data_IF_443113937668
#
_entry.id   IF_443113937668
#
_cell.length_a   1.000
_cell.length_b   1.000
_cell.length_c   1.000
_cell.angle_alpha   90.00
_cell.angle_beta   90.00
_cell.angle_gamma   90.00
#
_symmetry.space_group_name_H-M   'P 1'
#
loop_
_entity.id
_entity.type
_entity.pdbx_description
1 polymer ?
#
# COMPACT_ATOMS: atom_id res chain seq x y z
N UNK A 1 10.75 -17.43 -15.90
CA UNK A 1 11.16 -16.46 -16.30
C UNK A 1 12.50 -17.37 -16.30
N UNK A 2 13.40 -17.25 -18.20
CA UNK A 2 14.26 -17.82 -18.54
C UNK A 2 15.61 -17.46 -17.55
N UNK A 3 15.93 -18.24 -16.65
CA UNK A 3 17.25 -17.97 -15.52
C UNK A 3 18.24 -17.59 -16.76
N UNK A 4 19.05 -16.49 -17.23
CA UNK A 4 20.26 -16.00 -17.98
C UNK A 4 21.59 -17.14 -17.47
N UNK A 5 22.38 -17.94 -17.99
CA UNK A 5 23.26 -18.34 -18.17
C UNK A 5 24.09 -17.79 -17.26
N UNK A 6 24.64 -18.96 -16.01
CA UNK A 6 25.60 -18.68 -14.65
C UNK A 6 26.81 -17.93 -15.10
N UNK A 7 27.65 -17.42 -14.36
CA UNK A 7 28.80 -16.86 -14.66
C UNK A 7 29.81 -17.81 -14.39
N UNK A 8 30.72 -17.82 -14.68
CA UNK A 8 31.90 -18.87 -14.57
C UNK A 8 32.80 -18.26 -13.67
N UNK A 9 33.29 -18.86 -12.79
CA UNK A 9 34.65 -18.16 -11.43
C UNK A 9 35.13 -17.57 -12.61
N UNK A 10 35.60 -17.57 -13.57
CA UNK A 10 36.62 -17.27 -14.75
C UNK A 10 36.16 -15.83 -15.03
N UNK A 11 35.03 -15.60 -15.06
CA UNK A 11 34.28 -14.91 -16.04
C UNK A 11 34.28 -13.75 -14.36
N UNK A 12 33.83 -13.77 -13.59
CA UNK A 12 34.08 -13.57 -12.65
C UNK A 12 35.32 -12.42 -11.72
N UNK A 13 36.53 -13.52 -12.23
CA UNK A 13 37.83 -13.03 -11.85
C UNK A 13 38.71 -12.12 -12.70
N UNK A 14 37.73 -12.27 -14.15
CA UNK A 14 37.74 -11.06 -15.33
C UNK A 14 37.37 -9.96 -15.33
N UNK A 15 36.19 -9.86 -14.25
CA UNK A 15 35.38 -8.84 -13.84
C UNK A 15 36.00 -7.92 -12.83
N UNK A 16 36.60 -8.54 -12.03
CA UNK A 16 37.07 -7.91 -11.19
C UNK A 16 38.58 -6.87 -11.47
N UNK A 17 39.47 -7.69 -12.09
CA UNK A 17 40.52 -7.12 -13.09
C UNK A 17 39.77 -6.12 -14.17
N UNK A 18 38.81 -5.88 -14.75
CA UNK A 18 38.59 -4.82 -15.51
C UNK A 18 38.24 -4.05 -14.60
N UNK A 19 37.38 -4.01 -13.63
CA UNK A 19 37.09 -2.93 -12.47
C UNK A 19 38.09 -2.21 -12.07
N UNK A 20 38.86 -2.98 -11.21
CA UNK A 20 40.20 -2.50 -10.61
C UNK A 20 41.13 -1.84 -11.86
N UNK A 21 41.12 -2.10 -13.09
CA UNK A 21 41.54 -1.28 -14.34
C UNK A 21 40.94 -0.43 -14.62
N UNK A 22 40.04 -0.02 -13.90
CA UNK A 22 39.08 1.47 -13.86
C UNK A 22 38.40 1.46 -14.99
N UNK A 23 38.07 0.49 -16.00
CA UNK A 23 37.67 0.18 -17.48
C UNK A 23 36.12 0.72 -17.17
N UNK A 24 35.33 1.43 -18.14
CA UNK A 24 33.95 1.60 -17.96
C UNK A 24 32.92 0.48 -18.05
N UNK A 25 32.03 0.11 -17.59
CA UNK A 25 31.01 -0.52 -17.86
C UNK A 25 30.65 -0.52 -19.43
N UNK A 26 30.49 0.40 -20.07
CA UNK A 26 30.69 -0.25 -21.75
C UNK A 26 31.35 -0.87 -22.47
N UNK A 27 32.69 -0.67 -21.73
CA UNK A 27 33.92 -1.63 -22.24
C UNK A 27 33.86 -2.50 -21.55
N UNK A 28 33.37 -2.76 -20.74
CA UNK A 28 33.31 -4.43 -19.86
C UNK A 28 32.67 -5.42 -20.91
N UNK A 29 31.32 -4.26 -21.17
CA UNK A 29 30.26 -5.04 -22.02
C UNK A 29 30.79 -5.53 -23.28
N UNK A 30 31.49 -4.77 -23.97
CA UNK A 30 31.85 -5.46 -25.39
C UNK A 30 33.74 -6.33 -25.28
N UNK A 31 33.82 -6.15 -23.89
CA UNK A 31 35.01 -7.40 -23.69
C UNK A 31 34.35 -8.74 -23.36
N UNK A 32 33.61 -8.65 -22.87
CA UNK A 32 32.56 -10.11 -22.07
C UNK A 32 31.77 -10.41 -22.72
N UNK A 33 31.15 -9.50 -23.77
CA UNK A 33 30.11 -9.86 -24.61
C UNK A 33 28.97 -10.36 -23.93
N UNK A 34 28.68 -9.39 -22.48
CA UNK A 34 27.69 -9.65 -22.02
C UNK A 34 26.48 -8.36 -22.14
N UNK A 35 25.33 -8.83 -21.10
CA UNK A 35 24.53 -7.53 -21.45
C UNK A 35 25.06 -6.46 -20.31
N UNK A 36 24.96 -5.03 -20.46
CA UNK A 36 25.01 -4.30 -19.45
C UNK A 36 24.14 -4.36 -18.26
N UNK A 37 23.43 -4.70 -18.41
CA UNK A 37 22.26 -4.87 -17.45
C UNK A 37 23.18 -6.50 -16.23
N UNK A 38 23.54 -7.25 -17.05
CA UNK A 38 24.46 -8.53 -16.66
C UNK A 38 25.56 -7.70 -15.94
N UNK A 39 26.25 -7.23 -16.69
CA UNK A 39 27.36 -6.57 -15.83
C UNK A 39 26.98 -5.65 -14.60
N UNK A 40 26.15 -4.68 -14.70
CA UNK A 40 26.17 -3.93 -13.41
C UNK A 40 25.55 -4.91 -12.37
N UNK A 41 24.87 -5.42 -12.50
CA UNK A 41 23.90 -6.22 -11.63
C UNK A 41 25.03 -6.91 -10.78
N UNK A 42 25.87 -7.91 -12.05
CA UNK A 42 27.18 -8.65 -11.15
C UNK A 42 28.23 -7.92 -10.83
N UNK A 43 28.76 -6.33 -11.06
CA UNK A 43 29.31 -5.57 -10.31
C UNK A 43 28.14 -5.20 -8.75
N UNK A 44 27.11 -5.00 -8.86
CA UNK A 44 26.54 -4.98 -7.40
C UNK A 44 26.39 -6.36 -6.46
N UNK A 45 26.00 -7.31 -6.98
CA UNK A 45 26.76 -8.96 -6.26
C UNK A 45 27.81 -9.01 -5.93
N UNK A 46 28.49 -8.47 -6.30
CA UNK A 46 30.12 -8.63 -5.71
C UNK A 46 30.34 -7.84 -4.92
N UNK A 47 29.42 -5.94 -4.94
CA UNK A 47 30.16 -4.84 -4.23
C UNK A 47 31.09 -4.46 -4.94
N UNK A 48 31.57 -4.20 -6.24
CA UNK A 48 32.54 -4.01 -6.89
C UNK A 48 32.13 -2.25 -6.97
N UNK A 49 33.15 -1.34 -6.32
CA UNK A 49 32.95 0.28 -6.73
C UNK A 49 32.61 0.80 -7.55
N UNK A 50 31.75 0.91 -8.45
CA UNK A 50 31.60 1.00 -9.71
C UNK A 50 31.98 2.50 -9.70
N UNK A 51 33.36 2.92 -10.38
CA UNK A 51 33.81 4.33 -11.14
C UNK A 51 32.37 5.21 -11.02
N UNK A 52 32.63 6.48 -11.00
CA UNK A 52 31.85 7.50 -11.83
C UNK A 52 30.87 7.18 -13.13
N UNK A 53 29.52 6.76 -13.05
CA UNK A 53 28.80 7.31 -13.60
C UNK A 53 28.93 8.37 -14.21
N UNK A 54 28.76 9.08 -15.09
CA UNK A 54 29.42 10.54 -16.15
C UNK A 54 27.92 10.60 -16.06
N UNK A 55 27.08 11.68 -15.40
CA UNK A 55 25.90 12.21 -15.76
C UNK A 55 25.19 11.64 -17.34
N UNK A 56 24.89 10.84 -17.56
CA UNK A 56 24.04 10.66 -18.88
C UNK A 56 22.62 10.91 -18.20
N UNK A 57 22.21 12.12 -18.83
CA UNK A 57 20.81 12.58 -18.56
C UNK A 57 20.08 11.46 -19.30
N UNK A 58 19.88 10.81 -18.73
CA UNK A 58 18.31 10.35 -18.64
C UNK A 58 17.22 10.43 -17.83
N UNK A 59 16.03 11.07 -18.51
CA UNK A 59 15.26 11.48 -17.64
C UNK A 59 14.41 10.68 -17.13
N UNK A 60 14.93 9.80 -15.77
CA UNK A 60 14.35 8.74 -14.90
C UNK A 60 13.11 9.90 -14.64
N UNK A 61 12.01 9.51 -15.05
CA UNK A 61 10.75 9.71 -14.25
C UNK A 61 10.86 9.52 -13.36
N UNK A 62 11.59 10.13 -12.01
CA UNK A 62 11.22 9.58 -10.75
C UNK A 62 9.97 9.54 -10.57
N UNK A 63 9.29 8.38 -10.18
CA UNK A 63 8.29 7.71 -9.22
C UNK A 63 8.26 9.22 -8.33
N UNK A 64 7.70 10.10 -8.32
CA UNK A 64 7.44 10.75 -7.03
C UNK A 64 6.80 9.88 -6.01
N UNK A 65 7.37 9.26 -5.45
CA UNK A 65 6.19 8.65 -4.15
C UNK A 65 5.80 9.53 -3.30
N UNK A 66 4.76 10.81 -3.91
CA UNK A 66 3.90 11.79 -3.42
C UNK A 66 3.48 10.87 -2.11
N UNK A 67 4.17 10.79 -0.72
CA UNK A 67 3.51 10.27 0.60
C UNK A 67 2.82 11.93 1.11
N UNK A 68 1.43 12.08 0.51
CA UNK A 68 0.62 12.99 0.56
C UNK A 68 0.13 12.76 2.39
N UNK A 69 0.75 13.15 3.26
CA UNK A 69 0.21 13.12 4.64
C UNK A 69 -1.43 13.05 4.94
N UNK A 70 -2.02 12.06 5.18
CA UNK A 70 -3.56 12.02 5.43
C UNK A 70 -3.86 12.03 6.48
N UNK A 71 -4.23 13.89 6.55
CA UNK A 71 -4.74 14.43 7.29
C UNK A 71 -6.69 13.03 8.38
N UNK A 72 -6.29 12.93 9.59
CA UNK A 72 -7.44 12.28 10.10
C UNK A 72 -8.68 13.07 10.30
N UNK A 73 -10.04 13.36 9.82
CA UNK A 73 -10.48 14.01 10.26
C UNK A 73 -11.27 13.82 11.28
N UNK A 74 -11.83 14.68 12.06
CA UNK A 74 -11.83 14.95 13.64
C UNK A 74 -13.10 13.89 13.80
N UNK A 75 -13.97 14.52 12.50
CA UNK A 75 -14.93 13.55 12.84
C UNK A 75 -15.54 12.49 11.66
N UNK A 76 -16.84 11.44 11.89
CA UNK A 76 -16.14 10.77 10.38
C UNK A 76 -17.26 11.53 9.69
N UNK A 77 -17.12 11.32 8.48
CA UNK A 77 -18.33 11.73 7.01
C UNK A 77 -19.22 11.05 7.52
N UNK A 78 -20.87 11.95 7.31
CA UNK A 78 -21.87 11.73 7.28
C UNK A 78 -22.13 10.83 6.30
N UNK A 79 -23.16 9.71 6.27
CA UNK A 79 -23.18 8.60 5.74
C UNK A 79 -24.16 9.47 4.46
N UNK A 80 -25.30 10.39 4.56
CA UNK A 80 -25.89 11.06 3.56
C UNK A 80 -24.82 11.86 2.71
N UNK A 81 -24.05 12.31 3.33
CA UNK A 81 -23.14 13.66 2.53
C UNK A 81 -21.51 12.48 1.82
N UNK A 82 -21.61 11.21 1.80
CA UNK A 82 -20.87 10.28 1.50
C UNK A 82 -21.70 9.42 0.00
N UNK A 83 -23.32 9.37 0.25
CA UNK A 83 -23.79 9.03 -0.87
C UNK A 83 -24.30 10.56 -1.90
N UNK A 84 -24.67 11.42 -1.42
CA UNK A 84 -24.28 12.50 -2.21
C UNK A 84 -23.26 12.81 -3.44
N UNK A 85 -21.66 12.50 -2.67
CA UNK A 85 -20.63 12.62 -3.54
C UNK A 85 -20.65 11.42 -4.50
N UNK A 86 -21.51 10.13 -4.16
CA UNK A 86 -21.62 9.24 -4.89
C UNK A 86 -22.44 9.54 -6.16
N UNK A 87 -23.48 10.10 -5.78
CA UNK A 87 -24.42 10.35 -6.77
C UNK A 87 -23.90 11.26 -7.90
N UNK A 88 -23.32 12.50 -7.41
CA UNK A 88 -22.52 13.52 -7.77
C UNK A 88 -21.40 12.69 -8.59
N UNK A 89 -20.48 11.88 -8.17
CA UNK A 89 -19.78 11.01 -9.12
C UNK A 89 -20.32 10.34 -10.22
N UNK A 90 -21.67 9.60 -9.95
CA UNK A 90 -22.50 9.10 -10.89
C UNK A 90 -22.96 9.61 -12.18
N UNK A 91 -23.50 11.27 -11.51
CA UNK A 91 -23.74 11.94 -12.55
C UNK A 91 -22.59 12.29 -13.48
N UNK A 92 -21.50 12.18 -13.16
CA UNK A 92 -20.50 12.91 -14.00
C UNK A 92 -20.26 12.21 -14.98
N UNK A 93 -20.21 10.61 -14.12
CA UNK A 93 -19.70 9.39 -14.82
C UNK A 93 -20.19 9.33 -16.35
N UNK A 94 -21.45 10.13 -16.30
CA UNK A 94 -22.52 9.78 -17.33
C UNK A 94 -22.49 10.86 -18.52
N UNK A 95 -21.37 11.52 -18.53
CA UNK A 95 -21.01 12.70 -19.25
C UNK A 95 -20.14 12.16 -20.60
N UNK A 96 -19.86 12.41 -21.55
CA UNK A 96 -19.25 12.05 -23.01
C UNK A 96 -17.99 12.80 -22.28
N UNK A 97 -17.09 12.21 -23.21
CA UNK A 97 -15.75 13.38 -23.45
C UNK A 97 -14.89 13.24 -21.98
N UNK A 98 -14.86 12.57 -21.08
CA UNK A 98 -14.04 12.36 -19.61
C UNK A 98 -12.83 12.10 -20.23
N UNK A 99 -11.63 12.45 -19.43
CA UNK A 99 -10.69 12.08 -19.89
C UNK A 99 -10.37 10.29 -19.21
N UNK A 100 -9.29 9.86 -19.19
CA UNK A 100 -8.33 8.61 -18.62
C UNK A 100 -8.56 8.72 -16.97
N UNK A 101 -8.14 9.77 -16.60
CA UNK A 101 -7.46 10.26 -15.22
C UNK A 101 -9.06 10.31 -14.60
N UNK A 102 -10.31 10.75 -15.58
CA UNK A 102 -11.45 11.57 -14.82
C UNK A 102 -12.06 10.00 -14.01
N UNK A 103 -12.30 9.15 -15.86
CA UNK A 103 -12.58 7.98 -15.00
C UNK A 103 -12.17 6.89 -14.28
N UNK A 104 -10.76 7.36 -14.21
CA UNK A 104 -10.14 6.86 -12.69
C UNK A 104 -10.55 7.09 -11.65
N UNK A 105 -10.68 8.40 -11.12
CA UNK A 105 -11.09 9.16 -10.27
C UNK A 105 -12.26 8.70 -9.64
N UNK A 106 -13.20 8.99 -10.33
CA UNK A 106 -14.39 8.81 -10.17
C UNK A 106 -14.86 7.06 -10.30
N UNK A 107 -14.00 6.20 -10.30
CA UNK A 107 -14.11 4.51 -9.98
C UNK A 107 -13.25 4.53 -8.72
N UNK A 108 -12.46 5.58 -8.76
CA UNK A 108 -12.01 5.45 -6.92
C UNK A 108 -13.14 5.74 -6.10
N UNK A 109 -13.48 7.08 -6.44
CA UNK A 109 -14.90 7.40 -5.27
C UNK A 109 -15.77 6.29 -4.97
N UNK A 110 -16.60 5.38 -6.52
CA UNK A 110 -17.40 4.94 -6.27
C UNK A 110 -17.10 3.48 -5.29
N UNK A 111 -15.46 3.05 -5.39
CA UNK A 111 -14.90 2.49 -4.87
C UNK A 111 -14.89 2.48 -3.42
N UNK A 112 -14.67 3.87 -3.28
CA UNK A 112 -14.10 4.04 -1.38
C UNK A 112 -16.00 4.36 -1.02
N UNK A 113 -16.48 4.88 -1.33
CA UNK A 113 -18.08 5.15 -1.11
C UNK A 113 -18.86 3.53 -0.45
N UNK A 114 -18.27 2.87 -1.59
CA UNK A 114 -19.09 1.57 -0.79
C UNK A 114 -18.30 0.90 -0.14
N UNK A 115 -16.84 0.77 -0.12
CA UNK A 115 -16.43 0.23 0.98
C UNK A 115 -16.56 0.79 2.82
N UNK A 116 -16.79 2.31 2.73
CA UNK A 116 -17.06 3.27 3.81
C UNK A 116 -18.67 2.62 4.34
N UNK A 117 -19.71 2.41 3.23
CA UNK A 117 -21.23 2.12 3.70
C UNK A 117 -21.23 0.30 4.38
N UNK A 118 -20.30 -0.57 3.76
CA UNK A 118 -19.82 -1.27 4.27
C UNK A 118 -19.32 -1.66 5.38
N UNK A 119 -18.13 -0.94 5.56
CA UNK A 119 -17.53 -0.67 7.30
C UNK A 119 -18.26 0.08 8.20
N UNK A 120 -19.36 1.21 7.65
CA UNK A 120 -20.66 1.66 8.46
C UNK A 120 -21.53 0.71 9.06
N UNK A 121 -22.09 0.20 8.08
CA UNK A 121 -23.00 -1.23 8.28
C UNK A 121 -22.50 -2.10 9.66
N UNK A 122 -21.22 -2.43 9.58
CA UNK A 122 -20.33 -2.88 10.45
C UNK A 122 -20.65 -2.29 11.57
N UNK A 123 -20.13 -1.19 12.12
CA UNK A 123 -19.84 -0.36 12.93
C UNK A 123 -21.13 -0.24 13.68
N UNK A 124 -22.35 -0.39 12.54
CA UNK A 124 -23.49 0.31 13.88
C UNK A 124 -24.14 -1.27 13.94
N UNK A 125 -23.68 -2.71 13.43
CA UNK A 125 -23.80 -3.86 14.14
C UNK A 125 -22.87 -4.36 15.30
N UNK A 126 -21.65 -3.61 15.84
CA UNK A 126 -20.88 -3.93 16.21
C UNK A 126 -21.43 -2.90 17.90
N UNK A 127 -22.30 -1.59 17.69
CA UNK A 127 -22.27 -0.70 18.50
C UNK A 127 -24.15 -1.06 19.14
N UNK A 128 -24.89 -2.15 18.08
CA UNK A 128 -25.81 -2.72 18.55
C UNK A 128 -25.51 -4.12 19.78
N UNK A 129 -24.44 -4.54 19.68
CA UNK A 129 -23.92 -5.33 20.05
C UNK A 129 -23.15 -4.88 21.11
N UNK A 130 -23.09 -4.03 21.52
CA UNK A 130 -22.22 -3.39 23.20
C UNK A 130 -22.97 -2.84 23.71
N UNK A 131 -24.49 -2.53 22.93
CA UNK A 131 -25.38 -1.76 23.74
C UNK A 131 -26.60 -3.18 24.30
N UNK A 132 -26.60 -3.95 24.02
CA UNK A 132 -26.77 -5.44 24.52
C UNK A 132 -26.42 -5.65 25.61
N UNK A 133 -24.66 -5.56 25.48
CA UNK A 133 -23.91 -6.32 26.80
C UNK A 133 -24.02 -5.47 27.45
N UNK A 134 -24.10 -4.18 27.74
CA UNK A 134 -24.18 -3.03 28.87
C UNK A 134 -26.00 -3.41 29.67
N UNK A 135 -26.68 -3.80 28.59
CA UNK A 135 -28.48 -4.17 29.30
C UNK A 135 -28.07 -5.66 29.54
N UNK A 136 -27.32 -6.61 29.63
CA UNK A 136 -27.38 -7.86 29.81
C UNK A 136 -26.16 -7.94 31.05
N UNK A 137 -25.85 -6.97 31.50
CA UNK A 137 -24.23 -6.52 32.56
C UNK A 137 -25.41 -5.70 33.62
N UNK A 138 -26.45 -4.88 33.42
CA UNK A 138 -27.10 -3.89 34.05
C UNK A 138 -27.98 -4.97 34.76
N UNK A 139 -28.49 -6.09 34.09
CA UNK A 139 -29.99 -6.94 34.45
C UNK A 139 -29.02 -8.07 35.34
N UNK A 140 -27.75 -8.56 35.20
CA UNK A 140 -27.35 -9.69 36.01
C UNK A 140 -27.00 -8.79 37.19
N UNK A 141 -26.24 -7.63 37.31
CA UNK A 141 -26.11 -6.72 38.23
C UNK A 141 -27.14 -6.68 39.27
N UNK A 142 -28.55 -6.46 38.83
CA UNK A 142 -29.43 -6.24 39.35
C UNK A 142 -30.19 -7.58 40.04
N UNK A 143 -29.94 -8.46 39.45
CA UNK A 143 -30.37 -9.61 39.88
C UNK A 143 -29.23 -10.30 41.26
N UNK A 144 -28.30 -10.13 40.73
CA UNK A 144 -26.93 -10.35 42.16
C UNK A 144 -27.53 -9.79 43.51
N UNK A 145 -27.89 -8.19 43.51
CA UNK A 145 -28.62 -7.56 44.17
C UNK A 145 -29.72 -8.43 45.17
N UNK A 146 -30.72 -8.44 44.06
CA UNK A 146 -32.24 -9.56 44.24
C UNK A 146 -31.82 -10.57 44.86
N UNK A 147 -30.76 -11.38 44.53
CA UNK A 147 -30.57 -12.34 45.54
C UNK A 147 -30.06 -12.46 46.50
N UNK A 148 -29.21 -11.36 46.73
CA UNK A 148 -28.50 -10.93 48.53
C UNK A 148 -29.49 -10.39 49.07
N UNK A 149 -30.26 -9.66 48.71
CA UNK A 149 -31.66 -9.20 49.39
C UNK A 149 -32.43 -10.48 49.88
N UNK A 150 -32.79 -11.22 49.08
CA UNK A 150 -33.54 -12.61 49.40
C UNK A 150 -33.07 -13.70 50.46
N UNK A 151 -31.45 -13.72 50.51
CA UNK A 151 -30.88 -13.97 51.27
C UNK A 151 -30.50 -13.76 52.77
N UNK A 152 -30.79 -12.26 52.77
CA UNK A 152 -31.00 -11.71 54.29
C UNK A 152 -31.75 -11.20 55.13
N UNK A 153 -33.16 -11.85 54.61
CA UNK A 153 -34.14 -12.29 55.55
C UNK A 153 -34.46 -13.34 56.42
N UNK A 154 -33.90 -13.43 57.25
CA UNK A 154 -34.22 -14.33 58.18
C UNK A 154 -35.38 -14.80 58.77
N UNK A 155 -36.31 -15.70 58.89
CA UNK A 155 -37.31 -15.71 60.14
C UNK A 155 -37.37 -15.62 61.53
#
# INVERSE_FOLDING_TARGET
MTKGKPWDIEEIRMLQRLVEEGKSVDDICKLMVKSRDAVVQKMFDLKLKAVKEEKRRVSRKKTVFSSSQLSLPADLPNVEETLQILAAALLKSAEAGLSKDEVGRLQVVATLAKTYKDAFAEYLDYRGIEERLDALEAKYARLEKKGEDTSAAPS
#
